data_IF_343669057323
#
_entry.id   IF_343669057323
#
_cell.length_a   1.000
_cell.length_b   1.000
_cell.length_c   1.000
_cell.angle_alpha   90.00
_cell.angle_beta   90.00
_cell.angle_gamma   90.00
#
_symmetry.space_group_name_H-M   'P 1'
#
loop_
_entity.id
_entity.type
_entity.pdbx_description
1 polymer ?
#
# COMPACT_ATOMS: atom_id res chain seq x y z
N UNK A 1 -2.45 -27.80 -0.43
CA UNK A 1 -2.26 -26.63 -1.12
C UNK A 1 -1.43 -25.69 -0.59
N UNK A 2 0.24 -25.24 -1.02
CA UNK A 2 0.84 -24.26 -0.46
C UNK A 2 0.06 -22.98 -0.73
N UNK A 3 -0.41 -22.02 0.16
CA UNK A 3 -0.66 -20.76 -0.26
C UNK A 3 0.28 -19.89 -0.82
N UNK A 4 -0.22 -19.49 -1.88
CA UNK A 4 0.52 -18.59 -2.98
C UNK A 4 0.90 -17.13 -2.22
N UNK A 5 2.09 -16.95 -1.81
CA UNK A 5 2.87 -15.81 -1.42
C UNK A 5 2.57 -14.62 -2.68
N UNK A 6 1.77 -13.79 -1.86
CA UNK A 6 0.85 -12.56 -2.47
C UNK A 6 1.93 -11.76 -3.35
N UNK A 7 3.19 -11.74 -2.62
CA UNK A 7 4.48 -10.78 -2.74
C UNK A 7 5.14 -11.40 -4.30
N UNK A 8 5.39 -12.88 -3.92
CA UNK A 8 6.22 -13.54 -4.87
C UNK A 8 5.36 -13.66 -6.35
N UNK A 9 3.71 -13.79 -6.43
CA UNK A 9 3.02 -13.59 -6.94
C UNK A 9 3.27 -12.44 -8.60
N UNK A 10 2.84 -10.88 -6.92
CA UNK A 10 3.37 -9.90 -7.88
C UNK A 10 4.98 -9.92 -8.42
N UNK A 11 5.64 -10.08 -7.93
CA UNK A 11 7.21 -10.44 -8.30
C UNK A 11 7.40 -11.11 -9.75
N UNK A 12 6.75 -12.15 -9.56
CA UNK A 12 6.41 -13.21 -11.16
C UNK A 12 5.79 -12.27 -11.91
N UNK A 13 4.48 -11.70 -11.40
CA UNK A 13 3.90 -10.55 -12.68
C UNK A 13 4.86 -9.56 -13.24
N UNK A 14 5.54 -8.58 -12.78
CA UNK A 14 6.49 -7.60 -12.96
C UNK A 14 7.40 -8.16 -13.99
N UNK A 15 7.56 -9.27 -13.33
CA UNK A 15 9.02 -10.22 -14.61
C UNK A 15 8.38 -10.34 -15.89
N UNK A 16 6.82 -10.46 -16.40
CA UNK A 16 6.41 -10.76 -17.56
C UNK A 16 6.78 -9.47 -18.64
N UNK A 17 7.30 -9.73 -19.91
CA UNK A 17 7.65 -8.54 -21.01
C UNK A 17 6.40 -8.43 -21.37
N UNK A 18 5.67 -9.24 -21.63
CA UNK A 18 4.12 -8.98 -21.90
C UNK A 18 2.89 -8.16 -21.33
N UNK A 19 3.16 -7.97 -20.59
CA UNK A 19 2.15 -7.15 -19.50
C UNK A 19 1.98 -5.80 -19.70
N UNK A 20 1.40 -5.12 -19.61
CA UNK A 20 1.24 -3.99 -20.18
C UNK A 20 1.22 -3.27 -18.84
N UNK A 21 2.13 -1.73 -18.55
CA UNK A 21 2.67 -1.07 -17.47
C UNK A 21 1.14 -1.03 -16.50
N UNK A 22 0.18 -0.44 -17.15
CA UNK A 22 -1.00 -0.44 -16.00
C UNK A 22 -1.46 -1.35 -15.62
N UNK A 23 -1.36 -3.09 -15.88
CA UNK A 23 -1.80 -4.31 -15.60
C UNK A 23 -0.64 -4.56 -14.62
N UNK A 24 0.41 -4.16 -14.62
CA UNK A 24 1.66 -4.32 -13.33
C UNK A 24 0.86 -3.41 -12.33
N UNK A 25 0.41 -2.08 -12.88
CA UNK A 25 -0.12 -1.45 -11.41
C UNK A 25 -1.30 -1.69 -10.78
N UNK A 26 -2.31 -2.17 -11.47
CA UNK A 26 -3.59 -3.37 -11.33
C UNK A 26 -2.83 -4.60 -10.04
N UNK A 27 -2.18 -5.18 -11.20
CA UNK A 27 -1.56 -6.26 -10.22
C UNK A 27 -0.89 -5.76 -8.41
N UNK A 28 -0.07 -4.74 -8.37
CA UNK A 28 0.50 -4.20 -7.37
C UNK A 28 -1.03 -4.15 -6.69
N UNK A 29 -1.69 -3.44 -6.66
CA UNK A 29 -3.11 -2.84 -6.00
C UNK A 29 -3.86 -4.34 -5.53
N UNK A 30 -4.23 -5.15 -6.17
CA UNK A 30 -4.44 -6.44 -5.64
C UNK A 30 -3.71 -7.04 -5.01
N UNK A 31 -1.94 -7.15 -4.55
CA UNK A 31 -1.24 -7.89 -4.36
C UNK A 31 -1.03 -6.98 -3.11
N UNK A 32 -1.03 -5.81 -2.77
CA UNK A 32 -0.64 -5.30 -1.41
C UNK A 32 -1.80 -4.45 -0.91
N UNK A 33 -2.55 -3.84 -1.44
CA UNK A 33 -3.74 -2.98 -1.08
C UNK A 33 -5.21 -3.66 -0.52
N UNK A 34 -5.57 -4.65 -1.59
CA UNK A 34 -6.16 -5.16 -1.91
C UNK A 34 -6.67 -6.67 -1.30
N UNK A 35 -5.57 -7.30 -0.87
CA UNK A 35 -5.08 -8.39 -0.52
C UNK A 35 -5.65 -8.48 0.79
N UNK A 36 -6.76 -9.33 1.64
CA UNK A 36 -6.86 -9.41 2.79
C UNK A 36 -5.59 -10.26 3.51
N UNK A 37 -5.01 -9.54 4.12
CA UNK A 37 -3.82 -10.51 4.74
C UNK A 37 -4.39 -11.77 5.96
N UNK A 38 -5.27 -11.92 6.48
CA UNK A 38 -5.90 -13.25 7.19
C UNK A 38 -6.33 -14.32 6.21
N UNK A 39 -6.87 -13.21 5.54
CA UNK A 39 -8.31 -14.91 4.40
C UNK A 39 -7.96 -14.76 3.32
N UNK A 40 -6.42 -13.89 2.28
CA UNK A 40 -6.09 -14.33 1.13
C UNK A 40 -7.42 -13.63 0.51
N UNK A 41 -8.27 -13.34 0.78
CA UNK A 41 -9.62 -12.54 -0.09
C UNK A 41 -9.01 -11.20 -1.08
N UNK A 42 -9.24 -11.27 -2.55
CA UNK A 42 -9.29 -9.88 -3.29
C UNK A 42 -10.67 -9.90 -3.80
N UNK A 43 -11.64 -8.74 -3.25
CA UNK A 43 -12.60 -8.39 -3.72
C UNK A 43 -13.15 -6.74 -3.95
N UNK A 44 -12.21 -6.06 -4.51
CA UNK A 44 -11.89 -4.84 -4.89
C UNK A 44 -13.63 -5.09 -6.06
N UNK A 45 -14.39 -4.08 -5.79
CA UNK A 45 -14.80 -4.17 -7.42
C UNK A 45 -14.48 -3.04 -8.37
N UNK A 46 -14.49 -3.18 -9.71
CA UNK A 46 -13.79 -2.26 -11.14
C UNK A 46 -13.52 -0.99 -10.77
N UNK A 47 -14.72 -0.65 -9.99
CA UNK A 47 -15.03 1.31 -9.74
C UNK A 47 -13.65 1.21 -9.21
N UNK A 48 -13.80 0.55 -7.46
CA UNK A 48 -12.50 1.09 -6.72
C UNK A 48 -11.28 0.83 -6.94
N UNK A 49 -11.38 -0.09 -7.68
CA UNK A 49 -9.85 0.15 -8.65
C UNK A 49 -9.36 1.35 -9.79
N UNK A 50 -10.92 1.97 -10.36
CA UNK A 50 -10.60 2.81 -11.19
C UNK A 50 -10.17 4.09 -10.37
N UNK A 51 -11.30 4.31 -9.45
CA UNK A 51 -10.61 5.73 -8.30
C UNK A 51 -8.98 5.12 -7.94
N UNK A 52 -8.78 4.30 -6.99
CA UNK A 52 -7.59 4.09 -6.44
C UNK A 52 -6.64 4.39 -7.15
N UNK A 53 -6.28 3.66 -8.35
CA UNK A 53 -5.46 3.66 -9.45
C UNK A 53 -5.40 4.98 -10.39
N UNK A 54 -6.50 6.30 -10.09
CA UNK A 54 -7.13 6.94 -11.32
C UNK A 54 -7.35 6.48 -12.67
N UNK A 55 -7.48 5.16 -12.83
CA UNK A 55 -7.60 4.85 -14.12
C UNK A 55 -9.33 4.50 -14.89
N UNK A 56 -9.24 4.20 -16.13
CA UNK A 56 -10.17 4.38 -16.48
C UNK A 56 -10.80 2.85 -16.18
N UNK A 57 -12.48 2.47 -16.09
CA UNK A 57 -13.06 1.53 -16.01
C UNK A 57 -12.66 0.62 -17.25
N UNK A 58 -12.62 1.02 -18.26
CA UNK A 58 -12.08 0.49 -19.66
C UNK A 58 -10.65 -0.14 -19.48
N UNK A 59 -9.82 0.55 -19.13
CA UNK A 59 -8.32 0.74 -18.54
C UNK A 59 -8.61 -1.30 -17.54
N UNK A 60 -9.29 -0.94 -16.63
CA UNK A 60 -9.06 -2.05 -15.49
C UNK A 60 -9.73 -3.42 -15.81
N UNK A 61 -10.84 -3.10 -16.81
CA UNK A 61 -11.20 -4.35 -17.52
C UNK A 61 -10.34 -4.71 -18.37
N UNK A 62 -9.59 -3.92 -19.39
CA UNK A 62 -8.54 -4.93 -19.86
C UNK A 62 -7.18 -5.11 -19.09
N UNK A 63 -7.13 -4.80 -18.17
CA UNK A 63 -5.84 -5.18 -17.44
C UNK A 63 -6.50 -6.54 -16.75
N UNK A 64 -7.39 -6.28 -15.93
CA UNK A 64 -8.35 -7.34 -15.57
C UNK A 64 -8.38 -8.72 -16.90
N UNK A 65 -8.81 -8.53 -17.61
CA UNK A 65 -8.70 -9.60 -18.72
C UNK A 65 -7.01 -10.45 -19.42
N UNK A 66 -6.20 -9.15 -19.41
CA UNK A 66 -5.19 -9.79 -20.17
C UNK A 66 -4.02 -10.54 -18.76
N UNK A 67 -4.16 -9.98 -17.44
CA UNK A 67 -4.55 -11.27 -16.31
C UNK A 67 -4.79 -12.39 -16.45
N UNK A 68 -6.05 -12.68 -16.67
CA UNK A 68 -7.26 -13.60 -16.44
C UNK A 68 -6.52 -14.87 -18.02
N UNK A 69 -5.99 -13.91 -19.14
CA UNK A 69 -5.84 -14.64 -20.25
C UNK A 69 -4.30 -15.21 -19.85
N UNK A 70 -3.60 -14.52 -19.47
CA UNK A 70 -2.08 -15.11 -19.18
C UNK A 70 -2.67 -16.21 -18.20
N UNK A 71 -3.45 -16.28 -17.21
CA UNK A 71 -3.31 -17.48 -16.53
C UNK A 71 -2.84 -16.92 -14.91
N UNK A 72 -2.70 -16.04 -14.73
CA UNK A 72 -2.56 -15.11 -13.93
C UNK A 72 -3.60 -14.96 -12.27
N UNK A 73 -4.95 -14.46 -12.83
CA UNK A 73 -5.58 -14.06 -12.44
C UNK A 73 -6.82 -15.06 -12.63
N UNK A 74 -7.84 -15.29 -11.59
CA UNK A 74 -9.13 -15.76 -12.02
C UNK A 74 -10.10 -14.96 -11.10
N UNK A 75 -11.00 -14.74 -11.66
CA UNK A 75 -12.37 -13.63 -11.54
C UNK A 75 -13.54 -14.43 -11.90
N UNK A 76 -14.65 -14.97 -10.83
CA UNK A 76 -15.76 -15.01 -10.05
C UNK A 76 -16.33 -14.01 -10.66
N UNK A 77 -17.68 -13.84 -11.19
CA UNK A 77 -18.58 -12.47 -11.06
C UNK A 77 -19.66 -13.09 -10.18
N UNK A 78 -19.47 -12.38 -9.24
CA UNK A 78 -21.51 -12.74 -8.45
C UNK A 78 -22.41 -12.24 -8.91
N UNK A 79 -23.42 -13.01 -9.05
CA UNK A 79 -25.06 -12.67 -9.84
C UNK A 79 -25.76 -12.01 -8.99
N UNK A 80 -26.25 -11.04 -8.99
CA UNK A 80 -27.50 -10.73 -8.01
C UNK A 80 -26.70 -9.39 -6.60
N UNK A 81 -27.73 -9.12 -6.28
CA UNK A 81 -27.82 -7.99 -5.36
C UNK A 81 -27.04 -8.41 -3.88
N UNK A 82 -25.64 -7.70 -3.81
CA UNK A 82 -24.98 -8.12 -2.32
C UNK A 82 -23.91 -9.18 -2.75
N UNK A 83 -24.10 -9.57 -4.32
CA UNK A 83 -22.39 -10.27 -4.40
C UNK A 83 -21.46 -9.76 -5.38
N UNK A 84 -20.02 -9.99 -4.66
CA UNK A 84 -18.84 -8.75 -5.10
C UNK A 84 -18.12 -9.85 -6.30
N UNK A 85 -17.40 -8.95 -7.16
CA UNK A 85 -15.77 -9.92 -7.74
C UNK A 85 -15.61 -10.29 -6.81
N UNK A 86 -14.84 -11.97 -6.92
CA UNK A 86 -13.77 -12.48 -6.06
C UNK A 86 -12.47 -12.41 -7.32
N UNK A 87 -11.80 -12.66 -6.92
CA UNK A 87 -10.36 -12.45 -7.61
C UNK A 87 -9.67 -13.40 -6.54
N UNK A 88 -8.65 -14.37 -7.06
CA UNK A 88 -8.39 -15.43 -6.37
C UNK A 88 -6.82 -15.43 -7.37
N UNK A 89 -5.40 -15.25 -6.86
CA UNK A 89 -4.22 -15.16 -7.73
C UNK A 89 -3.58 -16.90 -7.81
N UNK A 90 -3.51 -16.82 -9.61
CA UNK A 90 -2.57 -17.67 -9.94
C UNK A 90 -1.65 -18.04 -10.47
N UNK A 91 -0.88 -18.69 -10.23
CA UNK A 91 0.57 -18.77 -11.04
C UNK A 91 0.32 -20.18 -12.13
N UNK A 92 0.27 -19.41 -13.15
CA UNK A 92 0.48 -20.93 -14.18
C UNK A 92 1.62 -21.69 -13.81
N UNK A 93 1.45 -22.90 -14.03
CA UNK A 93 1.85 -24.10 -13.40
C UNK A 93 3.25 -24.31 -14.41
N UNK A 94 4.44 -23.33 -14.69
CA UNK A 94 5.36 -23.43 -14.95
C UNK A 94 6.67 -22.73 -13.87
N UNK A 95 7.05 -24.26 -13.45
CA UNK A 95 8.41 -23.78 -12.82
C UNK A 95 9.53 -22.86 -13.73
N UNK A 96 9.44 -22.00 -13.11
CA UNK A 96 10.73 -21.04 -13.54
C UNK A 96 11.52 -21.18 -12.66
N UNK A 97 12.69 -22.23 -13.42
CA UNK A 97 13.78 -22.07 -13.31
C UNK A 97 14.05 -21.27 -13.04
N UNK A 98 15.18 -20.75 -11.43
CA UNK A 98 16.08 -19.88 -11.33
C UNK A 98 17.35 -20.10 -11.87
N UNK A 99 17.62 -19.55 -13.10
CA UNK A 99 18.79 -19.39 -13.49
C UNK A 99 20.20 -19.12 -12.73
N UNK A 100 20.76 -20.56 -12.07
CA UNK A 100 22.17 -20.20 -11.20
C UNK A 100 22.60 -19.60 -12.55
N UNK A 101 23.29 -18.56 -11.56
CA UNK A 101 24.52 -17.56 -12.29
C UNK A 101 25.58 -18.62 -12.67
N UNK A 102 26.34 -18.77 -13.59
CA UNK A 102 27.06 -20.16 -13.38
C UNK A 102 28.47 -19.96 -12.93
N UNK A 103 28.54 -21.14 -11.99
CA UNK A 103 29.31 -21.09 -11.00
C UNK A 103 30.78 -21.05 -12.11
N UNK A 104 31.36 -19.64 -12.07
CA UNK A 104 32.87 -19.96 -12.76
C UNK A 104 33.25 -18.69 -13.41
N UNK A 105 32.90 -17.87 -12.66
CA UNK A 105 32.86 -16.59 -13.30
C UNK A 105 33.85 -15.61 -11.75
N UNK A 106 34.86 -15.98 -11.23
CA UNK A 106 35.79 -15.33 -10.26
C UNK A 106 36.48 -14.20 -11.21
N UNK A 107 35.94 -12.99 -10.53
CA UNK A 107 37.78 -11.84 -10.97
C UNK A 107 38.51 -12.35 -9.91
N UNK A 108 39.59 -13.10 -10.34
CA UNK A 108 40.73 -13.15 -10.23
C UNK A 108 41.46 -12.03 -9.67
N UNK A 109 41.99 -11.60 -8.52
CA UNK A 109 42.48 -9.99 -8.22
C UNK A 109 43.84 -10.55 -8.29
N UNK A 110 45.27 -10.51 -9.36
CA UNK A 110 46.46 -10.51 -8.78
C UNK A 110 46.70 -10.41 -9.77
N UNK A 111 48.02 -9.69 -10.39
CA UNK A 111 48.40 -9.11 -11.54
C UNK A 111 49.55 -10.30 -11.82
N UNK A 112 50.27 -9.82 -13.07
CA UNK A 112 51.63 -10.30 -13.52
C UNK A 112 51.92 -8.74 -14.28
N UNK A 113 52.93 -7.89 -13.84
CA UNK A 113 53.19 -6.91 -15.01
C UNK A 113 54.48 -7.60 -16.05
N UNK A 114 54.04 -6.34 -17.13
CA UNK A 114 55.55 -6.85 -17.87
C UNK A 114 55.26 -4.76 -18.48
N UNK A 115 56.15 -3.94 -17.61
CA UNK A 115 56.41 -2.77 -18.31
C UNK A 115 57.38 -2.94 -19.57
N UNK A 116 57.73 -1.94 -20.51
CA UNK A 116 57.16 -0.11 -20.64
C UNK A 116 57.81 0.17 -21.79
N UNK A 117 57.89 1.37 -22.13
CA UNK A 117 57.42 2.58 -21.48
C UNK A 117 56.77 3.71 -22.18
N UNK A 118 56.34 5.02 -21.77
CA UNK A 118 56.53 6.43 -22.54
C UNK A 118 55.28 6.44 -23.57
N UNK A 119 54.44 7.62 -23.32
CA UNK A 119 54.13 8.83 -22.97
C UNK A 119 53.50 8.85 -22.14
N UNK A 120 52.89 9.92 -21.14
CA UNK A 120 52.29 10.66 -20.14
C UNK A 120 51.09 11.34 -20.59
N UNK A 121 49.96 11.19 -19.52
CA UNK A 121 49.31 12.39 -18.50
C UNK A 121 48.81 11.56 -17.42
N UNK A 122 49.24 11.90 -16.20
CA UNK A 122 48.20 11.66 -15.08
C UNK A 122 47.91 12.45 -14.90
N UNK A 123 47.11 12.39 -13.35
CA UNK A 123 47.34 11.58 -12.49
C UNK A 123 46.05 10.90 -11.36
N UNK A 124 45.74 10.70 -10.41
CA UNK A 124 45.10 10.00 -9.46
C UNK A 124 43.71 10.64 -8.80
N UNK A 125 42.48 10.34 -9.26
CA UNK A 125 42.19 9.98 -7.50
C UNK A 125 40.95 8.60 -7.18
N UNK A 126 40.98 8.27 -6.19
CA UNK A 126 39.88 7.42 -5.93
C UNK A 126 39.08 8.07 -5.55
N UNK A 127 37.67 7.88 -5.95
CA UNK A 127 36.55 8.00 -4.41
C UNK A 127 36.49 6.56 -3.82
N UNK A 128 37.06 6.48 -2.72
CA UNK A 128 36.44 5.55 -1.45
C UNK A 128 35.13 5.89 -1.30
N UNK A 129 34.29 5.24 -0.70
CA UNK A 129 33.33 4.85 -0.13
C UNK A 129 32.56 5.99 0.68
N UNK A 130 32.23 7.62 0.29
CA UNK A 130 31.86 8.65 1.01
C UNK A 130 30.29 9.38 0.53
N UNK A 131 29.24 9.43 1.23
CA UNK A 131 28.51 10.78 0.85
C UNK A 131 28.61 11.60 0.05
N UNK A 132 27.71 11.53 -1.07
CA UNK A 132 27.11 13.03 -1.91
C UNK A 132 25.70 13.25 -1.57
N UNK A 133 25.92 13.91 -0.19
CA UNK A 133 24.52 14.78 -0.41
C UNK A 133 24.91 16.57 -0.69
N UNK A 134 23.70 17.26 -0.86
CA UNK A 134 23.86 18.77 -1.32
C UNK A 134 24.38 19.30 -1.92
N UNK A 135 23.76 19.95 -3.39
CA UNK A 135 24.09 21.57 -3.75
C UNK A 135 24.79 21.24 -5.29
N UNK A 136 23.27 21.37 -6.03
CA UNK A 136 23.54 22.39 -7.38
C UNK A 136 22.53 23.56 -6.47
N UNK A 137 23.50 24.65 -6.42
CA UNK A 137 22.99 25.98 -6.02
C UNK A 137 23.69 27.23 -6.76
N UNK A 138 23.73 28.26 -7.42
CA UNK A 138 22.77 29.19 -7.47
C UNK A 138 22.48 29.99 -8.57
N UNK A 139 21.59 30.91 -8.89
CA UNK A 139 21.49 32.02 -9.29
C UNK A 139 20.11 32.56 -10.26
N UNK A 140 19.07 33.37 -9.86
CA UNK A 140 19.00 33.74 -8.42
C UNK A 140 17.39 33.95 -8.24
N UNK A 141 16.90 33.79 -6.80
CA UNK A 141 17.06 35.03 -6.14
C UNK A 141 16.07 36.14 -5.69
N UNK A 142 14.80 36.08 -5.20
CA UNK A 142 14.70 35.83 -4.00
C UNK A 142 13.24 35.35 -3.70
N UNK A 143 12.61 35.00 -2.90
CA UNK A 143 12.91 35.30 -0.87
C UNK A 143 12.06 34.41 -0.30
N UNK A 144 11.47 34.15 1.02
CA UNK A 144 10.78 33.39 1.57
C UNK A 144 10.58 32.04 2.39
N UNK A 145 10.99 31.49 3.42
CA UNK A 145 10.18 30.66 4.67
C UNK A 145 10.45 29.59 4.59
N UNK A 146 11.18 28.79 4.95
CA UNK A 146 11.43 27.91 5.80
C UNK A 146 10.67 26.97 6.10
N UNK A 147 11.03 25.92 6.57
CA UNK A 147 10.33 25.05 7.41
C UNK A 147 9.92 23.25 7.32
N UNK A 148 10.77 22.97 7.10
CA UNK A 148 10.98 21.01 7.07
C UNK A 148 11.43 21.24 8.47
N UNK A 149 10.25 20.21 9.41
CA UNK A 149 10.70 19.69 10.73
C UNK A 149 11.37 18.27 10.31
N UNK A 150 12.52 17.70 10.91
CA UNK A 150 12.81 16.42 10.83
C UNK A 150 11.74 15.68 11.40
N UNK A 151 11.97 14.10 11.68
CA UNK A 151 10.64 13.05 12.79
C UNK A 151 11.50 13.62 13.66
N UNK A 152 10.22 13.39 14.55
CA UNK A 152 10.71 13.46 16.66
C UNK A 152 10.85 12.52 17.17
N UNK A 153 11.65 12.54 18.07
CA UNK A 153 12.18 11.21 18.89
C UNK A 153 11.50 10.46 19.30
N UNK A 154 12.32 9.27 20.13
CA UNK A 154 11.14 8.61 20.86
C UNK A 154 11.33 9.30 22.44
N UNK A 155 9.83 9.47 22.71
CA UNK A 155 9.54 10.06 23.87
C UNK A 155 8.63 9.09 24.57
N UNK A 156 8.40 9.28 25.84
CA UNK A 156 7.59 8.41 26.49
C UNK A 156 6.10 8.56 26.65
N UNK A 157 5.48 7.55 26.63
CA UNK A 157 4.62 6.42 25.96
C UNK A 157 3.01 7.98 26.46
N UNK A 158 2.53 8.02 24.88
CA UNK A 158 1.15 8.21 24.51
C UNK A 158 1.05 9.25 23.30
N UNK A 159 -0.12 9.52 22.20
CA UNK A 159 -1.17 8.56 22.60
C UNK A 159 -2.22 8.12 21.76
N UNK A 160 -3.01 7.82 21.46
CA UNK A 160 -3.74 7.27 20.62
C UNK A 160 -3.75 7.74 19.08
N UNK A 161 -2.59 6.45 18.40
CA UNK A 161 -3.09 7.13 16.89
C UNK A 161 -3.62 6.64 15.80
N UNK A 162 -4.69 7.79 15.62
CA UNK A 162 -5.86 7.33 15.18
C UNK A 162 -5.66 7.45 13.22
N UNK A 163 -5.94 7.09 12.22
CA UNK A 163 -6.11 6.49 11.08
C UNK A 163 -7.44 7.29 10.50
N UNK A 164 -6.85 8.31 9.03
CA UNK A 164 -7.89 8.80 8.05
C UNK A 164 -8.81 7.82 7.43
N UNK A 165 -9.78 7.23 7.06
CA UNK A 165 -10.65 6.49 6.52
C UNK A 165 -11.52 7.10 5.62
N UNK A 166 -11.25 7.32 4.51
CA UNK A 166 -12.70 8.01 3.38
C UNK A 166 -13.83 7.22 3.50
N UNK A 167 -14.84 7.82 3.44
CA UNK A 167 -15.88 7.10 2.92
C UNK A 167 -16.48 6.59 1.52
N UNK A 168 -16.73 5.93 1.43
CA UNK A 168 -16.75 4.88 -0.03
C UNK A 168 -16.25 4.05 -0.32
N UNK A 169 -15.12 3.71 0.26
CA UNK A 169 -14.05 2.63 -0.24
C UNK A 169 -15.10 1.40 1.19
N UNK A 170 -14.49 0.11 0.76
CA UNK A 170 -14.96 -1.10 1.62
C UNK A 170 -14.30 -0.71 2.81
N UNK A 171 -13.33 -0.29 3.43
CA UNK A 171 -13.05 -0.14 4.81
C UNK A 171 -14.58 0.29 5.45
N UNK A 172 -14.44 1.54 5.38
CA UNK A 172 -15.98 1.78 6.81
C UNK A 172 -16.83 0.77 6.71
N UNK A 173 -17.60 0.17 5.47
CA UNK A 173 -18.26 -0.88 5.50
C UNK A 173 -17.79 -1.98 6.35
N UNK A 174 -16.71 -2.59 6.29
CA UNK A 174 -16.02 -3.44 7.28
C UNK A 174 -15.80 -3.24 8.51
N UNK A 175 -16.13 -1.97 9.26
CA UNK A 175 -16.02 -1.37 10.40
C UNK A 175 -17.45 -1.63 10.73
N UNK A 176 -18.76 -1.10 9.72
CA UNK A 176 -19.69 -0.48 10.25
C UNK A 176 -20.46 -2.27 10.20
N UNK A 177 -20.17 -3.23 9.39
CA UNK A 177 -20.81 -4.64 9.54
C UNK A 177 -20.19 -5.48 10.79
N UNK A 178 -18.89 -5.03 11.54
CA UNK A 178 -18.41 -5.88 12.64
C UNK A 178 -18.82 -5.00 13.83
N UNK A 179 -19.44 -3.22 13.65
CA UNK A 179 -19.71 -2.75 15.00
C UNK A 179 -21.28 -3.41 15.18
N UNK A 180 -21.76 -3.52 14.14
CA UNK A 180 -23.13 -4.12 13.94
C UNK A 180 -23.31 -5.42 14.39
N UNK A 181 -22.44 -5.96 14.21
CA UNK A 181 -22.20 -7.58 14.80
C UNK A 181 -21.50 -7.08 16.52
N UNK A 182 -21.37 -6.48 17.22
CA UNK A 182 -21.36 -5.35 18.46
C UNK A 182 -22.04 -5.04 19.38
N UNK A 183 -23.35 -4.69 18.35
CA UNK A 183 -24.43 -3.53 18.30
C UNK A 183 -24.42 -2.50 19.37
N UNK A 184 -23.12 -1.92 17.98
CA UNK A 184 -22.68 -0.83 17.99
C UNK A 184 -23.41 0.10 16.61
N UNK A 185 -23.92 1.01 17.01
CA UNK A 185 -24.09 1.84 15.50
C UNK A 185 -23.81 1.72 14.93
N UNK A 186 -23.71 2.52 13.18
CA UNK A 186 -22.51 2.84 12.00
C UNK A 186 -21.98 3.61 12.57
N UNK A 187 -20.77 4.15 11.84
CA UNK A 187 -19.66 4.86 11.78
C UNK A 187 -20.74 6.48 11.99
N UNK A 188 -20.88 6.56 10.97
CA UNK A 188 -22.30 7.76 10.27
C UNK A 188 -22.64 8.17 11.25
N UNK A 189 -23.26 7.35 12.58
CA UNK A 189 -24.38 7.74 13.67
C UNK A 189 -23.08 7.98 15.18
N UNK A 190 -22.39 7.15 15.46
CA UNK A 190 -21.00 7.68 16.10
C UNK A 190 -20.15 8.30 16.32
N UNK A 191 -19.52 8.42 14.98
CA UNK A 191 -18.65 9.25 14.43
C UNK A 191 -18.94 10.71 14.03
N UNK A 192 -18.18 11.65 13.96
CA UNK A 192 -18.46 13.00 13.25
C UNK A 192 -17.77 12.78 11.54
N UNK A 193 -18.36 12.97 10.78
CA UNK A 193 -17.92 12.92 9.62
C UNK A 193 -16.96 13.95 9.32
N UNK A 194 -15.67 13.62 8.83
CA UNK A 194 -14.65 14.67 8.96
C UNK A 194 -14.20 15.26 7.38
N UNK A 195 -13.72 16.13 6.57
CA UNK A 195 -13.40 16.46 5.64
C UNK A 195 -11.95 16.41 5.85
N UNK A 196 -11.36 16.04 4.68
CA UNK A 196 -9.59 15.93 4.62
C UNK A 196 -9.61 16.41 3.39
N UNK A 197 -9.06 17.61 2.72
CA UNK A 197 -8.97 17.57 1.12
C UNK A 197 -10.14 17.22 0.58
N UNK A 198 -10.01 16.35 -0.63
CA UNK A 198 -11.23 15.86 -1.22
C UNK A 198 -12.08 15.30 -0.63
N UNK A 199 -11.92 14.18 0.38
CA UNK A 199 -12.26 12.87 0.54
C UNK A 199 -13.18 13.27 1.77
N UNK A 200 -14.43 12.94 2.10
CA UNK A 200 -14.95 13.03 3.38
C UNK A 200 -14.81 11.79 3.98
N UNK A 201 -14.97 11.49 5.18
CA UNK A 201 -14.25 9.83 6.11
C UNK A 201 -14.27 10.43 7.64
N UNK A 202 -13.46 9.39 8.44
CA UNK A 202 -14.03 8.69 9.87
C UNK A 202 -12.45 8.77 9.91
N UNK A 203 -12.17 9.22 11.22
CA UNK A 203 -10.91 9.28 12.01
C UNK A 203 -11.09 7.82 13.03
N UNK A 204 -10.36 6.75 12.45
CA UNK A 204 -11.09 5.19 13.52
C UNK A 204 -9.00 4.97 13.96
N UNK A 205 -9.10 3.95 14.58
CA UNK A 205 -8.22 3.31 15.39
C UNK A 205 -6.91 2.78 14.47
N UNK A 206 -7.17 2.27 13.29
CA UNK A 206 -6.76 1.81 12.53
C UNK A 206 -7.43 1.26 10.63
N UNK A 207 -6.78 1.55 9.60
CA UNK A 207 -7.65 1.35 8.54
C UNK A 207 -8.36 0.34 8.31
N UNK A 208 -8.43 -0.89 9.00
CA UNK A 208 -9.00 -2.20 8.89
C UNK A 208 -9.49 -2.35 10.61
N UNK A 209 -10.83 -3.16 10.84
CA UNK A 209 -11.24 -3.65 11.99
C UNK A 209 -10.45 -5.17 12.44
N UNK A 210 -9.57 -4.86 13.28
CA UNK A 210 -8.88 -6.17 14.00
C UNK A 210 -10.16 -7.51 14.31
N UNK A 211 -9.40 -8.55 14.07
CA UNK A 211 -10.06 -10.02 14.18
C UNK A 211 -11.09 -10.01 15.27
N UNK A 212 -12.29 -10.68 15.13
CA UNK A 212 -13.44 -10.69 16.18
C UNK A 212 -13.48 -11.14 17.38
N UNK A 213 -13.50 -10.87 18.50
CA UNK A 213 -12.94 -11.53 19.56
C UNK A 213 -11.88 -11.22 20.06
N UNK A 214 -10.62 -10.79 19.40
CA UNK A 214 -9.61 -10.91 20.11
C UNK A 214 -9.49 -9.18 20.66
N UNK A 215 -8.24 -9.46 21.60
CA UNK A 215 -8.43 -7.61 22.45
C UNK A 215 -7.97 -6.64 21.84
N UNK A 216 -7.26 -6.53 20.84
CA UNK A 216 -6.98 -5.50 19.80
C UNK A 216 -8.82 -4.98 19.52
N UNK A 217 -9.40 -6.18 18.97
CA UNK A 217 -10.95 -5.57 18.55
C UNK A 217 -11.61 -4.98 19.62
N UNK A 218 -11.30 -5.79 20.82
CA UNK A 218 -12.06 -5.26 22.18
C UNK A 218 -11.54 -3.40 22.38
N UNK A 219 -10.69 -3.20 22.26
CA UNK A 219 -9.70 -2.20 22.79
C UNK A 219 -10.08 -0.92 21.61
N UNK A 220 -10.12 -1.31 20.35
CA UNK A 220 -10.45 -0.97 19.09
C UNK A 220 -12.28 -0.33 19.46
N UNK A 221 -13.16 -1.42 19.52
CA UNK A 221 -14.46 -0.42 20.70
C UNK A 221 -14.76 0.13 21.34
N UNK A 222 -13.47 -0.12 22.10
CA UNK A 222 -13.71 0.41 23.40
C UNK A 222 -13.52 2.00 22.77
N UNK A 223 -12.23 2.27 22.33
CA UNK A 223 -11.82 3.87 21.76
C UNK A 223 -12.82 4.40 20.78
N UNK A 224 -13.35 3.85 20.06
CA UNK A 224 -14.68 4.15 18.88
C UNK A 224 -15.75 4.46 20.09
N UNK A 225 -16.41 3.38 21.14
CA UNK A 225 -17.14 4.24 22.33
C UNK A 225 -16.91 5.58 23.12
N UNK A 226 -15.51 5.74 23.40
CA UNK A 226 -15.01 6.77 23.41
C UNK A 226 -14.81 8.10 22.91
N UNK A 227 -14.70 7.77 21.62
CA UNK A 227 -14.53 8.56 20.51
C UNK A 227 -15.97 9.12 20.55
N UNK A 228 -16.92 8.30 20.62
CA UNK A 228 -18.54 9.10 20.11
C UNK A 228 -19.18 9.41 21.23
N UNK A 229 -18.61 9.28 22.50
CA UNK A 229 -19.24 10.02 23.70
C UNK A 229 -19.06 11.16 23.80
N UNK A 230 -17.31 11.28 23.70
CA UNK A 230 -16.90 12.72 23.55
C UNK A 230 -17.42 13.75 22.60
N UNK A 231 -17.89 12.82 21.21
CA UNK A 231 -18.26 13.66 19.98
C UNK A 231 -19.75 14.24 20.23
N UNK A 232 -20.28 13.11 21.10
CA UNK A 232 -21.91 13.57 21.87
C UNK A 232 -21.77 14.59 22.73
N UNK A 233 -20.87 14.70 23.56
CA UNK A 233 -21.08 15.95 24.72
C UNK A 233 -20.58 16.97 24.10
N UNK A 234 -19.79 17.30 23.25
CA UNK A 234 -18.95 18.33 22.11
C UNK A 234 -20.38 18.78 21.29
N UNK A 235 -21.08 18.45 20.89
CA UNK A 235 -22.31 18.50 20.15
C UNK A 235 -23.64 19.15 21.26
N UNK A 236 -24.09 18.15 22.56
CA UNK A 236 -24.59 18.82 23.57
C UNK A 236 -24.35 20.56 24.02
N UNK A 237 -22.64 21.11 24.30
CA UNK A 237 -22.20 21.71 24.54
C UNK A 237 -22.57 22.84 23.60
N UNK A 238 -23.10 22.64 22.47
CA UNK A 238 -23.26 23.91 21.38
C UNK A 238 -24.96 23.84 21.25
N UNK A 239 -25.52 23.35 22.14
CA UNK A 239 -26.70 23.58 21.80
C UNK A 239 -27.55 24.15 22.96
N UNK A 240 -26.62 24.60 24.42
CA UNK A 240 -26.95 24.99 25.36
C UNK A 240 -26.44 26.29 25.06
N UNK A 241 -26.23 26.73 24.30
CA UNK A 241 -26.03 28.53 24.30
C UNK A 241 -26.57 28.88 23.25
#
# INVERSE_FOLDING_TARGET
MAELNRFEWFKAVLQLPEVAGSTKTVAAALAIEFANDETGKICPAQTTLAEYLNLSVATIKRAIRELVDLGWLDRSKGRGAGRFSHYRLKSPCKIIPFRRRKKGSQPSLQAQEKGSPVTEKGIMAEPSYKEQSFEQKSAGGADRRDGKPSAPPRGPASPERLVFVPRGICFVREWDYRLEAEGVASLERCLPVVRVGAHLGFWLPDRWPAKAGSQAWREQVAMIRRMAARASAETELRHAI
#
